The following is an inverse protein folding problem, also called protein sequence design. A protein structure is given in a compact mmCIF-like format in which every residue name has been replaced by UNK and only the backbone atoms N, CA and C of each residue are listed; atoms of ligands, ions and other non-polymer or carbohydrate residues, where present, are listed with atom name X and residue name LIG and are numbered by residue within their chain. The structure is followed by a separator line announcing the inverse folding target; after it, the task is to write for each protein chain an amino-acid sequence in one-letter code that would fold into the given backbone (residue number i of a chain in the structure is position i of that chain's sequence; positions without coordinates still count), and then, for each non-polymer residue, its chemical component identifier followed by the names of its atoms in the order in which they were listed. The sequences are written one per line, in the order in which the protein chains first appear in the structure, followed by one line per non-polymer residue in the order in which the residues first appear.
data_IF_962512770081
#
_entry.id   IF_962512770081
#
_cell.length_a   1.000
_cell.length_b   1.000
_cell.length_c   1.000
_cell.angle_alpha   90.00
_cell.angle_beta   90.00
_cell.angle_gamma   90.00
#
_symmetry.space_group_name_H-M   'P 1'
#
loop_
_entity.id
_entity.type
_entity.pdbx_description
1 polymer ?
#
# COMPACT_ATOMS: atom_id res chain seq x y z
N UNK A 1 -11.76 26.25 12.34
CA UNK A 1 -10.72 25.42 11.98
C UNK A 1 -10.15 25.38 10.79
N UNK A 2 -9.30 25.66 10.16
CA UNK A 2 -9.30 25.43 8.84
C UNK A 2 -8.71 23.70 8.82
N UNK A 3 -9.03 23.07 7.86
CA UNK A 3 -8.97 21.60 7.47
C UNK A 3 -7.56 21.25 7.45
N UNK A 4 -6.69 20.65 7.99
CA UNK A 4 -5.66 20.27 8.07
C UNK A 4 -4.59 20.45 6.05
N UNK A 5 -5.91 19.49 5.66
CA UNK A 5 -5.32 19.32 4.18
C UNK A 5 -5.28 20.66 2.81
N UNK A 6 -6.29 21.45 3.67
CA UNK A 6 -6.53 22.82 2.84
C UNK A 6 -4.85 23.49 2.87
N UNK A 7 -4.18 23.06 3.70
CA UNK A 7 -2.63 23.36 3.64
C UNK A 7 -1.28 22.38 3.80
N UNK A 8 -2.19 21.44 3.33
CA UNK A 8 -1.01 20.28 3.28
C UNK A 8 -0.29 20.23 2.37
N UNK A 9 1.28 20.24 2.04
CA UNK A 9 2.42 19.74 0.91
C UNK A 9 2.44 18.38 1.45
N UNK A 10 2.02 17.68 -0.44
CA UNK A 10 1.95 16.74 -0.39
C UNK A 10 3.38 15.65 -1.01
N UNK A 11 3.80 15.15 -0.32
CA UNK A 11 5.14 14.21 -1.67
C UNK A 11 4.35 12.20 -1.27
N UNK A 12 4.09 12.64 -2.39
CA UNK A 12 4.12 11.05 -3.26
C UNK A 12 5.37 9.91 -3.54
N UNK A 13 5.13 8.64 -2.76
CA UNK A 13 5.95 8.08 -2.91
C UNK A 13 5.69 6.90 -3.49
N UNK A 14 6.24 6.06 -4.93
CA UNK A 14 5.90 4.62 -5.01
C UNK A 14 6.35 3.27 -4.13
N UNK A 15 6.45 2.89 -3.13
CA UNK A 15 6.93 2.27 -2.35
C UNK A 15 8.25 1.13 -3.05
N UNK A 16 7.30 0.56 -4.26
CA UNK A 16 7.74 -0.89 -4.96
C UNK A 16 9.34 0.10 -5.11
N UNK A 17 8.64 0.36 -6.25
CA UNK A 17 10.14 1.12 -7.22
C UNK A 17 11.15 1.97 -6.33
N UNK A 18 10.72 2.79 -4.81
CA UNK A 18 11.91 3.20 -4.17
C UNK A 18 12.44 2.13 -3.69
N UNK A 19 11.72 0.86 -3.00
CA UNK A 19 12.57 -0.23 -2.77
C UNK A 19 12.88 -0.86 -3.25
N UNK A 20 13.31 -0.82 -4.84
CA UNK A 20 13.86 -1.52 -5.41
C UNK A 20 13.11 -3.23 -5.63
N UNK A 21 11.69 -3.45 -5.32
CA UNK A 21 11.28 -4.55 -5.35
C UNK A 21 10.96 -5.25 -6.32
N UNK A 22 11.38 -6.85 -6.30
CA UNK A 22 10.98 -7.34 -7.51
C UNK A 22 9.49 -6.89 -8.21
N UNK A 23 9.31 -6.84 -9.45
CA UNK A 23 8.51 -6.74 -9.92
C UNK A 23 6.99 -7.94 -10.20
N UNK A 24 7.27 -9.10 -9.91
CA UNK A 24 6.57 -9.76 -9.52
C UNK A 24 6.36 -10.33 -7.98
N UNK A 25 5.59 -10.70 -6.97
CA UNK A 25 5.15 -11.11 -5.91
C UNK A 25 5.26 -12.62 -5.95
N UNK A 26 6.80 -13.04 -6.30
CA UNK A 26 6.88 -14.62 -5.81
C UNK A 26 6.57 -15.06 -4.49
N UNK A 27 7.32 -13.77 -3.33
CA UNK A 27 7.52 -14.45 -2.24
C UNK A 27 6.71 -15.59 -0.86
N UNK A 28 7.26 -15.95 -0.25
CA UNK A 28 6.22 -16.57 0.91
C UNK A 28 6.74 -15.95 2.14
N UNK A 29 7.82 -15.53 2.26
CA UNK A 29 7.82 -14.38 3.68
C UNK A 29 8.46 -13.50 3.35
N UNK A 30 7.66 -12.40 4.20
CA UNK A 30 7.85 -10.70 4.32
C UNK A 30 9.45 -10.64 3.90
N UNK A 31 10.01 -9.61 2.96
CA UNK A 31 10.86 -8.86 3.28
C UNK A 31 11.11 -7.44 4.27
N UNK A 32 11.24 -7.47 5.45
CA UNK A 32 11.04 -6.29 5.96
C UNK A 32 11.78 -4.73 5.41
N UNK A 33 11.28 -4.13 4.72
CA UNK A 33 11.94 -2.96 3.92
C UNK A 33 11.05 -1.36 4.39
N UNK A 34 10.05 -1.53 4.66
CA UNK A 34 9.07 -0.64 5.23
C UNK A 34 10.03 0.75 5.73
N UNK A 35 11.18 0.68 7.07
CA UNK A 35 11.94 0.79 7.64
C UNK A 35 12.51 1.83 6.86
N UNK A 36 13.02 1.50 5.70
CA UNK A 36 13.74 2.13 4.93
C UNK A 36 13.13 3.26 4.29
N UNK A 37 12.01 3.73 4.64
CA UNK A 37 11.37 5.05 4.20
C UNK A 37 11.26 6.04 4.89
N UNK A 38 11.65 5.70 6.53
CA UNK A 38 12.41 6.37 7.32
C UNK A 38 13.32 7.29 7.35
N UNK A 39 14.63 6.60 6.56
CA UNK A 39 15.74 6.93 5.63
C UNK A 39 15.36 8.53 5.04
N UNK A 40 13.83 8.70 4.46
CA UNK A 40 13.37 10.02 3.76
C UNK A 40 12.82 11.01 4.60
N UNK A 41 12.61 10.59 5.95
CA UNK A 41 12.06 11.80 7.02
C UNK A 41 12.99 13.35 7.04
N UNK A 42 13.77 13.15 7.16
CA UNK A 42 14.88 14.61 7.49
C UNK A 42 14.54 15.44 6.20
N UNK A 43 14.80 14.80 5.12
CA UNK A 43 14.62 15.62 3.41
C UNK A 43 13.17 15.63 3.25
N UNK A 44 12.31 15.30 3.74
CA UNK A 44 10.59 15.69 3.39
C UNK A 44 10.64 16.76 4.83
N UNK A 45 11.23 16.77 5.87
CA UNK A 45 11.07 17.80 6.53
C UNK A 45 11.50 19.20 6.11
N UNK A 46 12.96 19.06 5.71
CA UNK A 46 13.51 20.36 5.19
C UNK A 46 12.99 20.42 3.98
N UNK A 47 11.81 19.96 3.25
CA UNK A 47 11.00 20.81 2.10
C UNK A 47 9.26 20.96 2.70
N UNK A 48 9.18 21.12 4.10
CA UNK A 48 8.40 21.54 5.03
C UNK A 48 6.73 20.33 4.32
N UNK A 49 7.27 19.52 3.86
CA UNK A 49 5.71 18.23 3.86
C UNK A 49 4.98 18.21 4.88
N UNK A 50 4.26 17.81 4.71
CA UNK A 50 3.14 17.86 6.12
C UNK A 50 2.14 16.67 5.79
N UNK A 51 2.29 15.97 4.77
CA UNK A 51 1.57 14.63 4.32
C UNK A 51 2.33 13.82 3.03
N UNK A 52 2.39 12.29 3.44
CA UNK A 52 2.68 11.33 2.32
C UNK A 52 1.61 10.72 2.06
N UNK A 53 1.59 10.87 0.17
CA UNK A 53 0.77 10.07 0.01
C UNK A 53 1.41 8.77 -0.64
N UNK A 54 1.44 7.68 0.47
CA UNK A 54 2.17 6.36 0.07
C UNK A 54 1.12 5.61 -1.40
N UNK A 55 2.03 4.85 -2.15
CA UNK A 55 1.20 4.48 -3.70
C UNK A 55 1.01 3.48 -3.05
N UNK A 56 0.42 2.17 -4.07
CA UNK A 56 -0.16 1.22 -3.32
C UNK A 56 0.71 0.29 -2.38
N UNK A 57 0.47 -0.53 -1.56
CA UNK A 57 1.20 -1.07 -0.53
C UNK A 57 0.44 -2.12 0.08
N UNK A 58 -0.63 -2.51 -0.15
CA UNK A 58 -1.48 -3.59 -0.11
C UNK A 58 -0.77 -4.91 -0.63
N UNK A 59 -1.08 -6.78 -0.01
CA UNK A 59 -0.56 -7.35 -1.17
C UNK A 59 -1.06 -7.52 -2.46
N UNK A 60 -0.60 -7.61 -3.55
CA UNK A 60 -0.26 -7.06 -4.97
C UNK A 60 0.35 -8.11 -6.00
N UNK A 61 0.08 -9.04 -6.76
CA UNK A 61 0.62 -9.37 -8.15
C UNK A 61 1.50 -8.69 -8.44
N UNK A 62 1.79 -7.70 -8.73
CA UNK A 62 2.70 -7.21 -9.39
C UNK A 62 3.03 -5.40 -9.11
N UNK A 63 2.48 -4.61 -9.63
CA UNK A 63 3.20 -3.19 -9.24
C UNK A 63 1.67 -2.79 -8.35
N UNK A 64 0.94 -3.37 -7.85
CA UNK A 64 0.76 -3.20 -6.64
C UNK A 64 -1.42 -2.69 -6.79
N UNK A 65 -1.41 -2.78 -7.88
CA UNK A 65 -2.68 -1.97 -8.41
C UNK A 65 -3.82 -3.35 -8.72
N UNK A 66 -3.16 -4.37 -9.05
CA UNK A 66 -3.67 -6.36 -8.87
C UNK A 66 -3.61 -6.73 -7.47
N UNK A 67 -4.28 -6.07 -6.56
CA UNK A 67 -4.46 -6.52 -5.13
C UNK A 67 -4.95 -8.18 -5.16
N UNK A 68 -4.37 -8.67 -4.02
CA UNK A 68 -4.57 -9.86 -3.73
C UNK A 68 -5.62 -9.95 -2.16
N UNK A 69 -4.81 -9.15 -1.68
CA UNK A 69 -5.65 -8.82 -0.15
C UNK A 69 -4.95 -7.67 0.74
N UNK A 70 -6.50 -6.92 0.82
CA UNK A 70 -6.66 -5.47 1.33
C UNK A 70 -6.03 -5.57 2.69
N UNK A 71 -5.84 -6.50 3.51
CA UNK A 71 -5.36 -6.55 4.69
C UNK A 71 -4.27 -6.95 5.19
N UNK A 72 -3.16 -6.92 3.83
CA UNK A 72 -1.93 -7.19 4.51
C UNK A 72 -1.25 -6.68 3.65
N UNK A 73 -0.05 -5.49 4.17
CA UNK A 73 0.77 -5.17 3.27
C UNK A 73 1.56 -5.99 2.74
N UNK A 74 2.06 -5.48 1.43
CA UNK A 74 2.65 -6.96 0.52
C UNK A 74 3.82 -7.18 0.98
N UNK A 75 4.31 -8.39 1.10
CA UNK A 75 5.18 -9.25 2.14
C UNK A 75 6.42 -8.28 0.85
N UNK A 76 6.37 -7.76 -0.05
CA UNK A 76 8.10 -7.62 -0.86
C UNK A 76 8.55 -6.33 0.26
N UNK A 77 7.78 -5.96 0.75
CA UNK A 77 7.99 -4.42 1.51
C UNK A 77 8.11 -4.10 2.99
N UNK A 78 7.14 -5.64 3.50
CA UNK A 78 7.22 -5.87 4.91
C UNK A 78 5.51 -6.23 4.92
N UNK A 79 5.37 -5.99 6.56
CA UNK A 79 4.14 -6.51 7.04
C UNK A 79 3.66 -5.82 7.68
N UNK A 80 1.97 -5.85 8.44
CA UNK A 80 1.52 -4.29 8.65
C UNK A 80 2.13 -4.21 10.05
N UNK A 81 3.02 -4.84 10.92
CA UNK A 81 3.58 -3.89 11.91
C UNK A 81 4.52 -3.13 11.74
N UNK A 82 5.41 -3.35 10.28
CA UNK A 82 6.53 -2.42 10.13
C UNK A 82 5.34 -1.76 9.48
N UNK A 83 4.33 -1.20 8.89
CA UNK A 83 3.72 -0.66 8.07
C UNK A 83 2.94 0.32 9.24
N UNK A 84 2.58 -0.26 10.69
CA UNK A 84 2.33 0.58 11.53
C UNK A 84 3.42 1.49 12.37
N UNK A 85 4.58 0.52 12.32
CA UNK A 85 5.77 1.56 13.24
C UNK A 85 5.93 2.81 11.79
N UNK A 86 6.14 2.50 11.56
CA UNK A 86 6.30 3.80 9.64
C UNK A 86 5.59 4.73 9.75
N UNK A 87 3.84 4.30 10.05
CA UNK A 87 2.91 5.26 10.53
C UNK A 87 3.31 6.52 12.14
N UNK A 88 3.28 5.38 12.61
CA UNK A 88 3.76 5.97 13.75
C UNK A 88 4.92 6.92 13.69
N UNK A 89 5.63 6.76 13.51
CA UNK A 89 6.82 7.78 13.46
C UNK A 89 6.56 8.67 12.38
N UNK A 90 6.12 8.56 11.39
CA UNK A 90 5.47 9.59 10.50
C UNK A 90 4.71 11.15 11.32
N UNK A 91 4.08 10.34 12.19
CA UNK A 91 2.81 10.81 13.21
C UNK A 91 3.74 12.05 13.96
N UNK A 92 5.13 10.81 14.77
CA UNK A 92 5.59 12.15 15.50
C UNK A 92 6.27 12.89 15.17
N UNK A 93 6.39 13.16 13.99
CA UNK A 93 7.24 14.51 13.07
C UNK A 93 6.53 15.22 12.48
N UNK A 94 5.18 15.00 12.89
CA UNK A 94 4.09 15.69 12.08
C UNK A 94 3.68 15.18 10.82
N UNK A 95 4.17 14.36 10.41
CA UNK A 95 3.87 13.81 8.84
C UNK A 95 2.75 13.42 8.69
N UNK A 96 1.47 13.45 8.49
CA UNK A 96 0.40 12.54 7.50
C UNK A 96 0.68 11.89 6.77
N UNK A 97 0.05 10.53 6.80
CA UNK A 97 0.03 9.61 5.60
C UNK A 97 -1.40 8.89 5.44
N UNK A 98 -1.24 9.00 3.96
CA UNK A 98 -2.60 8.91 3.29
C UNK A 98 -2.31 7.31 2.38
N UNK A 99 -2.96 6.72 2.11
CA UNK A 99 -2.61 5.24 1.75
C UNK A 99 -3.92 5.02 0.24
N UNK A 100 -3.04 4.47 -0.80
CA UNK A 100 -3.65 4.28 -2.14
C UNK A 100 -4.84 2.92 -1.81
N UNK A 101 -5.90 3.33 -1.77
CA UNK A 101 -6.82 2.37 -2.01
C UNK A 101 -7.65 2.32 -3.25
N UNK A 102 -6.93 0.90 -3.78
CA UNK A 102 -7.89 0.34 -5.26
C UNK A 102 -9.04 -0.07 -5.21
N UNK A 103 -9.51 0.37 -5.17
CA UNK A 103 -11.36 -0.20 -4.85
C UNK A 103 -11.91 -0.62 -6.21
N UNK A 104 -11.74 -0.50 -6.84
CA UNK A 104 -12.61 -0.11 -8.58
C UNK A 104 -12.22 -1.37 -8.99
N UNK A 105 -11.02 -2.67 -8.45
CA UNK A 105 -11.12 -3.34 -9.27
C UNK A 105 -10.01 -4.17 -8.29
N UNK A 106 -9.79 -5.65 -8.43
CA UNK A 106 -8.82 -6.51 -7.65
C UNK A 106 -8.42 -7.02 -8.50
N UNK A 107 -7.07 -8.01 -8.03
CA UNK A 107 -6.45 -8.70 -9.13
C UNK A 107 -6.68 -10.10 -9.22
N UNK A 108 -5.89 -10.88 -10.03
CA UNK A 108 -6.66 -12.21 -10.59
C UNK A 108 -6.24 -13.27 -8.92
N UNK A 109 -5.67 -12.99 -7.94
CA UNK A 109 -5.21 -13.81 -7.28
C UNK A 109 -6.42 -13.27 -5.76
N UNK A 110 -6.95 -12.47 -5.88
CA UNK A 110 -7.91 -11.74 -4.68
C UNK A 110 -9.29 -12.82 -4.53
N UNK A 111 -9.28 -13.25 -3.35
CA UNK A 111 -9.98 -14.65 -3.01
C UNK A 111 -11.39 -14.47 -3.76
N UNK A 112 -12.36 -13.83 -4.06
CA UNK A 112 -13.33 -14.10 -4.67
C UNK A 112 -13.39 -13.85 -6.12
N UNK A 113 -12.41 -13.13 -6.95
CA UNK A 113 -12.15 -13.45 -8.23
C UNK A 113 -11.61 -14.51 -8.79
N UNK A 114 -10.47 -15.95 -7.39
CA UNK A 114 -10.22 -17.07 -7.46
C UNK A 114 -11.33 -17.82 -7.41
N UNK A 115 -12.37 -17.71 -6.22
CA UNK A 115 -13.54 -18.70 -6.35
C UNK A 115 -14.52 -18.19 -7.41
N UNK A 116 -14.74 -17.34 -8.40
CA UNK A 116 -15.13 -17.29 -9.29
C UNK A 116 -14.52 -17.99 -10.50
N UNK A 117 -13.14 -17.97 -10.71
CA UNK A 117 -12.28 -18.21 -11.66
C UNK A 117 -12.50 -20.22 -11.62
N UNK A 118 -13.03 -20.21 -10.27
CA UNK A 118 -13.03 -22.02 -10.33
C UNK A 118 -14.54 -22.50 -10.23
N UNK A 119 -15.12 -22.09 -9.51
CA UNK A 119 -16.85 -21.57 -9.94
C UNK A 119 -17.84 -21.49 -10.48
N UNK A 120 -17.20 -20.39 -11.33
CA UNK A 120 -18.05 -19.80 -12.08
C UNK A 120 -19.14 -19.49 -11.79
N UNK A 121 -20.23 -19.53 -12.56
CA UNK A 121 -21.81 -19.35 -12.07
C UNK A 121 -22.38 -19.54 -10.64
N UNK A 122 -21.44 -20.71 -10.05
CA UNK A 122 -21.93 -21.53 -8.82
C UNK A 122 -21.21 -20.45 -7.53
N UNK A 123 -20.34 -19.68 -8.05
CA UNK A 123 -19.48 -18.47 -6.74
C UNK A 123 -20.36 -17.80 -6.69
N UNK A 124 -20.38 -17.82 -5.06
CA UNK A 124 -20.73 -16.54 -4.30
C UNK A 124 -20.90 -15.43 -4.50
N UNK A 125 -19.48 -15.23 -5.35
CA UNK A 125 -19.20 -13.55 -5.61
C UNK A 125 -19.51 -13.18 -6.81
N UNK A 126 -20.06 -13.94 -8.01
CA UNK A 126 -20.26 -13.99 -9.49
C UNK A 126 -20.99 -12.15 -9.32
N UNK A 127 -21.71 -11.80 -8.83
CA UNK A 127 -22.17 -10.81 -8.77
C UNK A 127 -21.29 -9.50 -7.99
N UNK A 128 -20.16 -9.86 -7.64
CA UNK A 128 -19.10 -8.47 -7.21
C UNK A 128 -18.32 -8.56 -8.65
N UNK A 129 -18.20 -8.81 -9.63
CA UNK A 129 -17.42 -8.55 -11.18
C UNK A 129 -18.74 -8.29 -12.07
N UNK A 130 -18.42 -7.70 -13.53
CA UNK A 130 -19.09 -7.59 -14.14
C UNK A 130 -18.16 -7.72 -15.51
#
# INVERSE_FOLDING_TARGET
MNKWYNEAIFYHIYPFGLLGVDKENKGMIAEHRVEELLKWLPHLQELSVSAIYIGPLFESNTHGYDTRDYKLVDKRIGDNQDFKEYVRQCHAVGIKVVVDGVFNHTGRDFFAFRDLRERKEASKYKDWYR
#
